data_IF_020499166719
#
_entry.id   IF_020499166719
#
_cell.length_a   1.000
_cell.length_b   1.000
_cell.length_c   1.000
_cell.angle_alpha   90.00
_cell.angle_beta   90.00
_cell.angle_gamma   90.00
#
_symmetry.space_group_name_H-M   'P 1'
#
loop_
_entity.id
_entity.type
_entity.pdbx_description
1 polymer ?
#
# COMPACT_ATOMS: atom_id res chain seq x y z
N UNK A 1 11.79 -17.74 10.95
CA UNK A 1 11.26 -16.54 10.81
C UNK A 1 10.27 -16.99 9.78
N UNK A 2 9.13 -16.14 9.93
CA UNK A 2 7.96 -16.44 9.34
C UNK A 2 7.80 -15.54 8.18
N UNK A 3 7.57 -14.90 7.47
CA UNK A 3 7.65 -13.55 6.61
C UNK A 3 6.15 -13.70 6.27
N UNK A 4 5.31 -12.17 6.69
CA UNK A 4 3.89 -12.01 6.96
C UNK A 4 3.46 -11.16 5.84
N UNK A 5 4.27 -10.47 4.69
CA UNK A 5 3.40 -9.93 3.65
C UNK A 5 5.23 -9.59 3.28
N UNK A 6 4.57 -8.84 1.97
CA UNK A 6 5.99 -8.32 0.89
C UNK A 6 5.61 -7.49 0.27
N UNK A 7 6.06 -6.29 0.10
CA UNK A 7 6.47 -5.72 -0.89
C UNK A 7 7.18 -5.30 -1.80
N UNK A 8 6.83 -4.92 -2.57
CA UNK A 8 7.91 -4.56 -4.13
C UNK A 8 7.86 -2.89 -4.26
N UNK A 9 8.77 -1.88 -3.98
CA UNK A 9 8.69 -0.87 -4.20
C UNK A 9 10.32 -0.08 -4.53
N UNK A 10 10.07 0.77 -5.60
CA UNK A 10 11.20 2.35 -6.08
C UNK A 10 10.86 2.95 -5.77
N UNK A 11 12.22 4.35 -5.80
CA UNK A 11 11.79 5.58 -5.97
C UNK A 11 11.86 6.35 -7.52
N UNK A 12 10.96 7.20 -7.60
CA UNK A 12 10.96 7.81 -8.89
C UNK A 12 11.20 8.76 -8.27
N UNK A 13 13.05 9.57 -9.20
CA UNK A 13 13.07 10.74 -8.35
C UNK A 13 13.00 11.79 -9.56
N UNK A 14 11.93 11.51 -10.25
CA UNK A 14 11.76 12.71 -11.34
C UNK A 14 11.50 14.12 -11.19
N UNK A 15 12.52 15.38 -11.30
CA UNK A 15 12.27 16.18 -10.35
C UNK A 15 10.76 16.66 -10.57
N UNK A 16 9.90 16.41 -11.71
CA UNK A 16 8.67 16.93 -11.67
C UNK A 16 7.45 15.80 -11.05
N UNK A 17 7.95 15.11 -10.80
CA UNK A 17 7.20 13.66 -9.98
C UNK A 17 7.83 12.53 -8.88
N UNK A 18 8.38 13.43 -7.80
CA UNK A 18 8.57 12.30 -7.37
C UNK A 18 8.04 11.76 -6.49
N UNK A 19 8.30 10.46 -6.37
CA UNK A 19 7.76 9.39 -5.44
C UNK A 19 7.54 7.96 -5.14
N UNK A 20 7.05 7.47 -4.31
CA UNK A 20 7.59 5.66 -4.48
C UNK A 20 6.29 5.15 -5.34
N UNK A 21 7.14 4.21 -6.16
CA UNK A 21 6.44 3.44 -7.36
C UNK A 21 6.16 2.23 -6.52
N UNK A 22 4.89 1.69 -6.36
CA UNK A 22 4.68 0.47 -5.30
C UNK A 22 4.70 -1.02 -6.91
N UNK A 23 5.08 -1.62 -7.12
CA UNK A 23 4.73 -2.69 -8.27
C UNK A 23 4.00 -3.82 -7.86
N UNK A 24 4.56 -4.13 -6.37
CA UNK A 24 3.64 -5.05 -5.67
C UNK A 24 3.27 -5.50 -4.26
N UNK A 25 2.06 -5.64 -3.93
CA UNK A 25 1.58 -5.70 -2.22
C UNK A 25 0.93 -7.24 -2.37
N UNK A 26 1.70 -8.04 -1.43
CA UNK A 26 1.21 -9.11 -0.85
C UNK A 26 1.27 -9.63 0.36
N UNK A 27 0.12 -9.85 0.93
CA UNK A 27 0.14 -10.64 1.79
C UNK A 27 0.42 -12.04 2.48
N UNK A 28 1.08 -12.51 2.75
CA UNK A 28 1.33 -14.16 3.35
C UNK A 28 -0.01 -14.99 3.05
N UNK A 29 -0.15 -16.04 2.40
CA UNK A 29 -0.82 -16.67 2.24
C UNK A 29 -2.15 -17.12 3.38
N UNK A 30 -1.70 -17.23 4.82
CA UNK A 30 -2.04 -17.28 5.90
C UNK A 30 -3.05 -16.11 6.46
N UNK A 31 -2.19 -15.14 6.01
CA UNK A 31 -2.82 -13.48 6.39
C UNK A 31 -3.91 -13.13 5.45
N UNK A 32 -4.06 -14.08 4.87
CA UNK A 32 -4.97 -13.02 3.44
C UNK A 32 -6.56 -13.42 4.24
N UNK A 33 -7.39 -11.99 3.94
CA UNK A 33 -8.69 -11.69 3.57
C UNK A 33 -9.23 -13.29 3.70
N UNK A 34 -9.60 -13.44 2.85
CA UNK A 34 -10.05 -14.41 2.01
C UNK A 34 -9.51 -15.65 1.17
N UNK A 35 -9.83 -16.72 1.38
CA UNK A 35 -9.43 -18.12 0.57
C UNK A 35 -10.27 -18.98 -0.02
N UNK A 36 -10.35 -18.63 -1.41
CA UNK A 36 -11.47 -19.40 -2.15
C UNK A 36 -12.57 -19.27 -1.92
N UNK A 37 -12.58 -17.63 -1.86
CA UNK A 37 -14.19 -17.07 -1.44
C UNK A 37 -14.71 -17.04 -0.14
N UNK A 38 -13.89 -17.88 0.74
CA UNK A 38 -14.48 -17.91 2.07
C UNK A 38 -13.87 -16.83 3.31
N UNK A 39 -14.21 -16.30 3.90
CA UNK A 39 -12.90 -15.50 4.96
C UNK A 39 -12.14 -16.12 5.82
N UNK A 40 -11.07 -16.28 5.73
CA UNK A 40 -10.26 -17.30 6.19
C UNK A 40 -10.03 -16.33 7.82
N UNK A 41 -10.49 -17.54 9.16
CA UNK A 41 -10.59 -17.39 10.01
C UNK A 41 -9.36 -17.22 11.17
N UNK A 42 -8.30 -17.84 10.55
CA UNK A 42 -6.88 -18.58 10.88
C UNK A 42 -5.74 -17.57 11.27
N UNK A 43 -6.51 -16.25 10.58
CA UNK A 43 -5.20 -15.18 10.89
C UNK A 43 -4.38 -15.00 11.43
N UNK A 44 -3.20 -14.81 11.64
CA UNK A 44 -2.60 -14.55 12.86
C UNK A 44 -2.36 -13.00 12.80
N UNK A 45 -2.36 -12.69 11.40
CA UNK A 45 -1.32 -10.97 11.19
C UNK A 45 -2.41 -10.42 10.41
N UNK A 46 -3.26 -9.30 11.15
CA UNK A 46 -4.30 -8.40 10.41
C UNK A 46 -3.58 -6.89 9.88
N UNK A 47 -4.69 -6.31 8.81
CA UNK A 47 -4.17 -5.20 8.21
C UNK A 47 -2.89 -5.21 7.35
N UNK A 48 -2.37 -6.40 7.06
CA UNK A 48 -0.76 -6.44 6.07
C UNK A 48 -0.69 -6.17 5.29
N UNK A 49 -1.46 -6.23 4.44
CA UNK A 49 -1.71 -4.88 3.12
C UNK A 49 -1.71 -3.60 3.31
N UNK A 50 -2.57 -3.07 4.60
CA UNK A 50 -2.75 -1.78 4.77
C UNK A 50 -1.23 -1.20 5.54
N UNK A 51 -0.86 -2.42 6.49
CA UNK A 51 0.80 -1.65 6.65
C UNK A 51 1.47 -1.84 5.77
N UNK A 52 1.45 -2.51 4.79
CA UNK A 52 2.43 -2.13 3.63
C UNK A 52 2.21 -1.19 2.51
N UNK A 53 1.45 -0.54 2.61
CA UNK A 53 0.66 0.87 2.18
C UNK A 53 1.27 1.87 2.94
N UNK A 54 1.33 1.47 4.08
CA UNK A 54 1.71 2.90 5.02
C UNK A 54 3.01 2.43 5.03
N UNK A 55 3.35 1.31 5.22
CA UNK A 55 5.04 1.44 5.28
C UNK A 55 5.57 2.23 3.82
N UNK A 56 5.09 1.86 2.75
CA UNK A 56 5.53 2.91 1.62
C UNK A 56 5.45 4.40 1.83
N UNK A 57 4.31 4.58 2.20
CA UNK A 57 4.10 6.47 2.72
C UNK A 57 5.66 6.31 3.50
N UNK A 58 5.42 5.94 5.18
CA UNK A 58 6.73 6.19 5.40
C UNK A 58 8.22 6.20 4.93
N UNK A 59 8.50 5.61 4.06
CA UNK A 59 9.70 5.14 3.13
C UNK A 59 9.55 6.34 2.04
N UNK A 60 8.35 7.11 1.36
CA UNK A 60 8.26 8.05 0.92
C UNK A 60 8.88 9.85 1.59
N UNK A 61 8.14 9.70 2.79
CA UNK A 61 8.94 10.40 3.66
C UNK A 61 10.15 10.61 4.01
N UNK A 62 10.87 9.47 4.11
CA UNK A 62 12.21 9.18 4.63
C UNK A 62 12.85 9.54 3.45
N UNK A 63 12.48 9.41 2.08
CA UNK A 63 13.46 9.47 0.78
C UNK A 63 13.39 10.77 0.50
N UNK A 64 12.25 11.48 1.67
CA UNK A 64 11.86 13.49 1.00
C UNK A 64 11.30 13.41 -0.05
N UNK A 65 10.03 12.44 -0.20
CA UNK A 65 9.20 12.40 -1.63
C UNK A 65 7.70 13.15 -0.66
N UNK A 66 7.62 13.81 0.19
CA UNK A 66 6.42 14.02 1.06
C UNK A 66 5.39 13.31 1.45
N UNK A 67 5.90 12.06 0.91
CA UNK A 67 4.59 10.87 1.62
C UNK A 67 4.03 10.54 0.25
N UNK A 68 4.28 11.26 -1.11
CA UNK A 68 3.97 10.42 -2.31
C UNK A 68 4.23 9.35 -3.02
N UNK A 69 2.80 8.28 -2.54
CA UNK A 69 2.98 6.91 -3.54
C UNK A 69 2.15 6.63 -4.53
N UNK A 70 2.71 6.09 -5.73
CA UNK A 70 1.75 5.32 -6.50
C UNK A 70 1.75 3.99 -6.92
N UNK A 71 0.77 3.33 -7.27
CA UNK A 71 0.50 2.18 -7.54
C UNK A 71 -0.49 2.25 -8.65
N UNK A 72 -0.17 0.75 -9.65
CA UNK A 72 -1.64 0.43 -10.35
C UNK A 72 -2.33 -0.86 -9.44
N UNK A 73 -3.74 -0.73 -9.49
CA UNK A 73 -4.40 -1.66 -8.95
C UNK A 73 -4.68 -2.86 -9.85
N UNK A 74 -5.34 -4.23 -9.31
CA UNK A 74 -5.65 -4.92 -10.05
C UNK A 74 -7.50 -4.14 -9.41
N UNK A 75 -8.28 -4.35 -10.56
CA UNK A 75 -9.96 -3.80 -10.61
C UNK A 75 -10.43 -4.37 -9.49
N UNK A 76 -10.19 -5.71 -8.57
CA UNK A 76 -10.39 -6.55 -7.47
C UNK A 76 -10.50 -5.81 -6.39
N UNK A 77 -9.05 -5.01 -6.57
CA UNK A 77 -8.54 -3.69 -5.60
C UNK A 77 -8.66 -2.64 -4.98
N UNK A 78 -9.40 -1.87 -6.24
CA UNK A 78 -9.69 -0.75 -6.18
C UNK A 78 -10.38 -0.07 -5.43
N UNK A 79 -11.39 -0.29 -4.22
CA UNK A 79 -12.18 -0.53 -3.39
C UNK A 79 -11.64 -0.53 -1.69
N UNK A 80 -10.22 -1.47 -1.81
CA UNK A 80 -9.34 -1.34 -0.76
C UNK A 80 -8.24 -0.08 -0.96
N UNK A 81 -7.98 0.50 -1.98
CA UNK A 81 -7.04 1.52 -1.92
C UNK A 81 -7.99 2.82 -1.72
N UNK A 82 -9.10 2.80 -2.10
CA UNK A 82 -9.68 4.03 -1.80
C UNK A 82 -10.15 4.17 -0.49
N UNK A 83 -10.43 2.96 -0.08
CA UNK A 83 -10.69 2.94 1.93
C UNK A 83 -9.65 3.20 2.46
N UNK A 84 -8.47 3.46 1.82
CA UNK A 84 -6.98 3.65 2.65
C UNK A 84 -6.80 5.19 2.24
N UNK A 85 -7.95 6.03 1.35
CA UNK A 85 -7.65 7.64 0.95
C UNK A 85 -6.64 7.41 -0.49
N UNK A 86 -6.52 6.40 -1.01
CA UNK A 86 -5.68 6.70 -2.36
C UNK A 86 -6.60 7.07 -3.27
N UNK A 87 -6.21 8.49 -3.68
CA UNK A 87 -6.90 9.01 -5.25
C UNK A 87 -6.30 8.40 -6.50
N UNK A 88 -7.94 7.99 -7.14
CA UNK A 88 -7.38 7.26 -8.56
C UNK A 88 -7.41 8.22 -9.53
N UNK A 89 -6.89 8.47 -9.88
CA UNK A 89 -6.03 9.35 -11.03
C UNK A 89 -6.52 8.62 -12.54
N UNK A 90 -5.48 8.02 -13.53
CA UNK A 90 -5.79 7.42 -14.90
C UNK A 90 -5.82 6.04 -14.15
N UNK A 91 -7.08 5.06 -15.48
CA UNK A 91 -7.18 4.05 -15.12
C UNK A 91 -7.41 3.33 -13.66
N UNK A 92 -6.31 2.37 -13.88
CA UNK A 92 -6.56 1.56 -12.61
C UNK A 92 -5.33 2.41 -11.16
N UNK A 93 -4.73 3.41 -11.84
CA UNK A 93 -4.08 4.22 -11.09
C UNK A 93 -4.45 4.36 -9.75
N UNK A 94 -3.18 4.78 -8.51
CA UNK A 94 -4.12 5.39 -7.42
C UNK A 94 -2.39 5.95 -6.90
N UNK A 95 -3.05 7.43 -6.56
CA UNK A 95 -2.05 8.18 -5.78
C UNK A 95 -2.22 8.12 -4.27
N UNK A 96 -1.43 8.13 -3.70
CA UNK A 96 -1.29 8.42 -2.01
C UNK A 96 -0.02 10.20 -1.69
N UNK A 97 -1.29 10.96 -1.49
CA UNK A 97 -0.71 12.13 -0.85
C UNK A 97 -0.35 12.19 -0.10
N UNK A 98 0.54 13.78 0.31
CA UNK A 98 0.51 14.26 1.77
C UNK A 98 -0.30 13.77 3.34
N UNK A 99 -1.54 14.31 2.84
CA UNK A 99 -2.92 13.98 3.79
C UNK A 99 -2.29 12.41 3.62
N UNK A 100 -3.10 11.31 2.98
CA UNK A 100 -3.23 10.12 2.87
C UNK A 100 -2.31 9.42 3.77
N UNK A 101 -0.99 10.07 3.39
CA UNK A 101 0.46 9.15 3.87
C UNK A 101 0.54 9.43 5.19
N UNK A 102 -0.03 11.09 5.55
CA UNK A 102 0.14 11.34 7.34
C UNK A 102 -0.46 10.28 7.66
N UNK A 103 -1.51 10.13 7.58
CA UNK A 103 -2.90 9.13 8.67
C UNK A 103 -2.58 8.14 8.10
N UNK A 104 -1.89 7.50 7.21
CA UNK A 104 -0.99 5.63 7.37
C UNK A 104 -0.32 5.45 7.87
N UNK A 105 0.84 6.82 8.08
CA UNK A 105 1.62 6.56 8.86
C UNK A 105 1.34 6.44 9.83
N UNK A 106 0.68 7.50 10.68
CA UNK A 106 0.53 7.49 12.22
C UNK A 106 -0.21 6.96 12.36
N UNK A 107 -0.93 6.42 11.66
CA UNK A 107 -2.40 4.89 12.20
C UNK A 107 -1.24 4.34 12.57
N UNK A 108 -0.48 3.84 12.30
CA UNK A 108 0.66 2.32 12.09
C UNK A 108 2.00 2.26 12.23
N UNK A 109 2.25 3.44 12.56
CA UNK A 109 3.91 3.27 13.08
C UNK A 109 3.58 5.01 13.81
#
# INVERSE_FOLDING_TARGET
MIIQGLIALRGNDDPDFMCIDVELIESAPQNKKMINGKTNPNREFFNCGKILVAYACLYSFRKGYEGYVELTSKSSKMSFYESLRGKQTYGQNFLFNTVSANRLVTKYF
#
